data_IF_995221212791
#
_entry.id   IF_995221212791
#
_cell.length_a   1.000
_cell.length_b   1.000
_cell.length_c   1.000
_cell.angle_alpha   90.00
_cell.angle_beta   90.00
_cell.angle_gamma   90.00
#
_symmetry.space_group_name_H-M   'P 1'
#
loop_
_entity.id
_entity.type
_entity.pdbx_description
1 polymer ?
#
# COMPACT_ATOMS: atom_id res chain seq x y z
N UNK A 1 -13.57 6.02 1.97
CA UNK A 1 -12.76 5.23 1.45
C UNK A 1 -11.33 5.26 2.31
N UNK A 2 -9.89 6.10 2.40
CA UNK A 2 -9.25 6.43 2.59
C UNK A 2 -9.31 6.30 4.51
N UNK A 3 -10.20 7.27 5.20
CA UNK A 3 -10.11 6.95 6.27
C UNK A 3 -10.83 5.52 6.97
N UNK A 4 -11.74 4.82 6.36
CA UNK A 4 -11.71 3.65 6.74
C UNK A 4 -10.54 2.33 6.68
N UNK A 5 -9.83 3.00 5.33
CA UNK A 5 -8.65 1.79 5.18
C UNK A 5 -7.85 2.16 6.12
N UNK A 6 -7.39 3.53 6.57
CA UNK A 6 -6.32 3.57 8.05
C UNK A 6 -7.12 3.44 9.29
N UNK A 7 -8.39 3.19 9.50
CA UNK A 7 -8.91 2.68 10.67
C UNK A 7 -8.75 1.07 10.33
N UNK A 8 -8.55 0.60 10.00
CA UNK A 8 -8.40 -1.20 9.74
C UNK A 8 -7.36 -1.85 10.15
N UNK A 9 -6.20 -0.84 9.38
CA UNK A 9 -5.09 -0.98 9.76
C UNK A 9 -4.42 -0.68 10.83
N UNK A 10 -5.14 1.08 11.65
CA UNK A 10 -4.73 1.01 13.12
C UNK A 10 -5.66 -0.13 13.94
N UNK A 11 -6.57 -0.36 13.23
CA UNK A 11 -7.37 -1.55 14.50
C UNK A 11 -6.51 -3.51 14.63
N UNK A 12 -5.69 -3.46 13.24
CA UNK A 12 -4.67 -4.76 13.09
C UNK A 12 -3.67 -4.42 13.48
N UNK A 13 -3.10 -3.06 14.21
CA UNK A 13 -1.50 -3.27 14.62
C UNK A 13 -2.22 -3.04 15.85
N UNK A 14 -3.17 -2.06 16.59
CA UNK A 14 -3.63 -2.43 18.11
C UNK A 14 -3.67 -3.96 18.46
N UNK A 15 -4.42 -4.92 17.55
CA UNK A 15 -4.66 -6.33 17.87
C UNK A 15 -2.98 -6.96 18.11
N UNK A 16 -2.26 -6.68 17.23
CA UNK A 16 -0.89 -7.34 17.02
C UNK A 16 -0.09 -6.88 18.20
N UNK A 17 -0.28 -6.12 18.87
CA UNK A 17 0.21 -5.63 20.15
C UNK A 17 1.36 -5.36 20.12
N UNK A 18 2.29 -4.32 19.05
CA UNK A 18 3.76 -4.26 18.99
C UNK A 18 3.70 -3.25 20.10
N UNK A 19 5.16 -2.93 20.50
CA UNK A 19 5.78 -1.92 21.38
C UNK A 19 5.27 -0.38 20.98
N UNK A 20 5.06 0.78 21.77
CA UNK A 20 4.57 1.61 21.67
C UNK A 20 5.49 2.19 20.23
N UNK A 21 6.89 2.46 20.25
CA UNK A 21 7.56 3.13 19.39
C UNK A 21 6.92 2.74 17.84
N UNK A 22 6.83 1.26 17.81
CA UNK A 22 5.92 0.55 16.38
C UNK A 22 4.97 1.16 16.13
N UNK A 23 3.67 0.90 17.30
CA UNK A 23 2.55 2.07 17.28
C UNK A 23 2.65 3.23 16.46
N UNK A 24 3.42 4.11 17.39
CA UNK A 24 4.30 5.57 16.83
C UNK A 24 4.47 6.08 15.51
N UNK A 25 5.19 4.67 15.00
CA UNK A 25 5.64 4.89 13.53
C UNK A 25 4.39 4.34 13.15
N UNK A 26 3.72 3.96 13.02
CA UNK A 26 2.43 2.97 12.16
C UNK A 26 1.74 4.45 11.95
N UNK A 27 1.29 5.18 12.96
CA UNK A 27 0.74 6.37 13.13
C UNK A 27 1.12 7.30 12.43
N UNK A 28 2.57 7.74 12.73
CA UNK A 28 2.91 8.62 11.46
C UNK A 28 3.11 8.22 10.31
N UNK A 29 3.28 7.14 9.64
CA UNK A 29 3.18 7.10 8.30
C UNK A 29 2.18 6.97 7.43
N UNK A 30 1.06 6.64 8.14
CA UNK A 30 -0.25 6.45 8.16
C UNK A 30 -0.96 7.65 7.78
N UNK A 31 -0.53 8.70 8.82
CA UNK A 31 -1.08 10.15 8.66
C UNK A 31 -0.54 10.91 7.75
N UNK A 32 0.61 10.69 7.68
CA UNK A 32 1.58 11.32 6.46
C UNK A 32 1.27 10.55 5.34
N UNK A 33 0.72 9.20 5.12
CA UNK A 33 0.10 8.64 3.66
C UNK A 33 -1.01 9.28 3.78
N UNK A 34 -1.93 9.22 4.33
CA UNK A 34 -3.06 9.64 4.42
C UNK A 34 -3.08 11.46 3.79
N UNK A 35 -2.46 12.04 4.36
CA UNK A 35 -2.48 13.90 4.18
C UNK A 35 -1.93 13.92 2.58
N UNK A 36 -0.77 13.03 2.21
CA UNK A 36 -0.32 13.27 0.81
C UNK A 36 -1.48 12.63 0.01
N UNK A 37 -2.34 11.87 0.37
CA UNK A 37 -3.17 11.25 -0.52
C UNK A 37 -4.55 12.36 -0.59
N UNK A 38 -4.47 12.73 0.57
CA UNK A 38 -5.26 14.11 0.54
C UNK A 38 -5.32 15.31 -0.37
N UNK A 39 -4.03 15.25 -0.98
CA UNK A 39 -3.60 16.64 -1.58
C UNK A 39 -3.76 16.54 -3.57
N UNK A 40 -3.76 15.43 -3.74
CA UNK A 40 -3.72 14.66 -5.39
C UNK A 40 -4.88 14.86 -5.31
N UNK A 41 -5.06 15.82 -6.46
CA UNK A 41 -6.39 16.61 -7.39
C UNK A 41 -7.74 15.15 -7.94
N UNK A 42 -6.87 14.35 -8.50
CA UNK A 42 -7.42 12.98 -9.26
C UNK A 42 -7.89 11.83 -8.49
N UNK A 43 -9.43 12.00 -8.32
CA UNK A 43 -9.80 10.80 -7.30
C UNK A 43 -9.20 9.49 -7.68
N UNK A 44 -9.58 9.08 -9.17
CA UNK A 44 -8.61 7.93 -9.37
C UNK A 44 -7.45 7.52 -8.85
N UNK A 45 -6.38 8.42 -8.48
CA UNK A 45 -5.17 8.07 -8.41
C UNK A 45 -5.17 8.22 -6.91
N UNK A 46 -6.03 8.30 -5.97
CA UNK A 46 -6.04 8.49 -4.41
C UNK A 46 -6.37 7.27 -4.41
N UNK A 47 -7.70 6.49 -5.01
CA UNK A 47 -8.28 5.04 -5.36
C UNK A 47 -7.47 4.07 -5.34
N UNK A 48 -5.98 4.47 -5.98
CA UNK A 48 -5.04 3.61 -6.80
C UNK A 48 -4.19 3.81 -5.53
N UNK A 49 -4.06 4.21 -5.09
CA UNK A 49 -2.82 4.62 -4.03
C UNK A 49 -3.55 3.56 -2.52
N UNK A 50 -4.45 3.49 -2.31
CA UNK A 50 -5.34 3.13 -1.34
C UNK A 50 -5.27 1.17 -1.78
N UNK A 51 -5.43 1.38 -2.52
CA UNK A 51 -6.13 -0.32 -3.32
C UNK A 51 -4.50 -0.97 -3.06
N UNK A 52 -3.70 -0.21 -3.53
CA UNK A 52 -2.33 -1.18 -3.81
C UNK A 52 -1.89 -0.86 -2.33
N UNK A 53 -2.06 0.25 -1.65
CA UNK A 53 -1.69 0.01 -0.04
C UNK A 53 -2.28 -1.20 0.49
N UNK A 54 -3.41 -1.35 0.72
CA UNK A 54 -4.02 -2.47 0.97
C UNK A 54 -3.34 -3.78 0.30
N UNK A 55 -3.18 -4.57 -1.18
CA UNK A 55 -2.45 -5.24 -1.90
C UNK A 55 -0.99 -5.32 -1.20
N UNK A 56 -0.08 -4.69 -0.89
CA UNK A 56 1.03 -4.18 -0.61
C UNK A 56 1.16 -5.19 1.06
N UNK A 57 0.64 -4.57 1.68
CA UNK A 57 0.06 -4.67 2.90
C UNK A 57 0.08 -6.58 3.15
N UNK A 58 -1.06 -7.01 2.27
CA UNK A 58 -1.83 -8.89 2.26
C UNK A 58 -0.38 -8.95 1.12
N UNK A 59 0.12 -8.99 0.27
CA UNK A 59 1.31 -9.44 -0.24
C UNK A 59 2.65 -9.40 0.88
N UNK A 60 2.64 -8.57 1.53
CA UNK A 60 3.66 -8.59 2.98
C UNK A 60 3.58 -9.73 4.08
N UNK A 61 2.07 -9.53 4.25
CA UNK A 61 1.85 -10.24 5.19
C UNK A 61 1.82 -11.66 5.03
N UNK A 62 1.51 -12.27 3.73
CA UNK A 62 1.75 -13.63 3.28
C UNK A 62 3.37 -13.97 3.22
N UNK A 63 4.08 -13.30 2.39
CA UNK A 63 5.95 -13.56 2.12
C UNK A 63 6.34 -13.48 3.66
N UNK A 64 5.95 -12.56 4.62
CA UNK A 64 7.17 -12.57 5.85
C UNK A 64 6.37 -13.02 7.07
N UNK A 65 4.63 -12.85 7.05
CA UNK A 65 4.13 -14.07 8.43
C UNK A 65 5.00 -14.94 8.64
N UNK A 66 5.25 -15.45 10.26
CA UNK A 66 5.81 -15.85 10.84
C UNK A 66 7.43 -16.12 10.16
N UNK A 67 8.19 -15.47 9.68
CA UNK A 67 9.25 -15.55 8.73
C UNK A 67 10.17 -14.29 9.18
N UNK A 68 11.59 -14.08 9.13
CA UNK A 68 12.16 -13.51 9.53
C UNK A 68 12.10 -12.11 8.51
N UNK A 69 12.23 -10.80 8.70
CA UNK A 69 11.64 -9.88 7.36
C UNK A 69 13.19 -9.94 6.59
N UNK A 70 13.59 -10.80 5.73
CA UNK A 70 14.34 -10.69 4.60
C UNK A 70 14.34 -9.25 3.93
N UNK A 71 15.11 -8.99 3.24
CA UNK A 71 15.45 -7.94 2.40
C UNK A 71 14.50 -8.80 0.71
N UNK A 72 14.80 -9.62 0.62
CA UNK A 72 14.48 -10.56 -0.52
C UNK A 72 12.88 -10.79 -0.56
N UNK A 73 11.99 -10.87 0.26
CA UNK A 73 10.66 -11.21 0.78
C UNK A 73 9.68 -9.66 0.65
N UNK A 74 10.12 -8.47 0.76
CA UNK A 74 9.89 -7.40 1.08
C UNK A 74 10.21 -6.52 -0.83
N UNK A 75 11.62 -6.63 -1.31
CA UNK A 75 12.14 -6.82 -2.76
C UNK A 75 10.65 -7.49 -3.89
N UNK A 76 10.17 -8.82 -2.79
CA UNK A 76 9.30 -9.65 -3.92
C UNK A 76 7.89 -8.89 -3.46
N UNK A 77 7.84 -8.52 -2.54
CA UNK A 77 6.20 -7.92 -2.33
C UNK A 77 6.13 -6.77 -3.22
N UNK A 78 7.38 -5.44 -3.58
CA UNK A 78 7.23 -5.07 -3.81
C UNK A 78 7.02 -4.84 -5.65
N UNK A 79 7.99 -6.06 -6.16
CA UNK A 79 8.02 -6.21 -7.58
C UNK A 79 6.26 -6.62 -7.70
N UNK A 80 5.93 -7.69 -7.16
CA UNK A 80 4.60 -8.22 -7.00
C UNK A 80 3.33 -7.21 -7.09
N UNK A 81 3.55 -6.46 -6.44
CA UNK A 81 2.61 -5.31 -6.13
C UNK A 81 2.21 -4.19 -7.54
N UNK A 82 3.96 -3.77 -7.96
CA UNK A 82 3.93 -3.54 -9.33
C UNK A 82 4.02 -3.76 -10.48
N UNK A 83 3.84 -5.09 -10.77
CA UNK A 83 3.85 -6.36 -11.47
C UNK A 83 2.11 -6.32 -11.60
N UNK A 84 1.05 -6.07 -10.59
CA UNK A 84 0.21 -6.27 -11.05
C UNK A 84 -0.32 -4.94 -11.19
N UNK A 85 -0.08 -3.81 -10.72
CA UNK A 85 0.00 -2.33 -11.12
C UNK A 85 -0.01 -2.62 -12.96
N UNK A 86 1.22 -2.60 -13.14
CA UNK A 86 1.21 -2.72 -15.20
C UNK A 86 -0.08 -3.90 -15.90
N UNK A 87 0.13 -4.92 -15.16
CA UNK A 87 -1.14 -5.56 -15.61
C UNK A 87 -2.77 -4.87 -15.58
N UNK A 88 -2.97 -4.01 -14.56
CA UNK A 88 -4.26 -3.35 -14.04
C UNK A 88 -4.13 -2.24 -14.90
N UNK A 89 -3.14 -1.49 -14.86
CA UNK A 89 -3.18 -0.58 -15.92
C UNK A 89 -3.43 -1.34 -18.10
N UNK A 90 -2.59 -2.20 -17.67
CA UNK A 90 -2.60 -3.06 -19.59
C UNK A 90 -4.16 -3.37 -19.51
N UNK A 91 -4.92 -3.50 -18.45
CA UNK A 91 -6.55 -4.00 -18.78
C UNK A 91 -7.28 -2.56 -18.89
N UNK A 92 -6.65 -1.69 -17.88
CA UNK A 92 -7.43 -0.24 -18.65
C UNK A 92 -7.24 0.19 -19.49
N UNK A 93 -6.01 -0.06 -20.22
CA UNK A 93 -6.03 0.29 -21.37
C UNK A 93 -6.85 0.14 -22.59
N UNK A 94 -7.20 -0.99 -22.29
CA UNK A 94 -8.78 -1.77 -23.59
C UNK A 94 -9.60 -1.02 -23.28
N UNK A 95 -10.12 -0.11 -22.56
CA UNK A 95 -11.45 0.09 -22.40
C UNK A 95 -11.61 1.55 -22.81
N UNK A 96 -12.64 2.04 -23.77
CA UNK A 96 -12.58 2.68 -24.80
C UNK A 96 -12.77 4.45 -24.11
N UNK A 97 -12.68 4.30 -22.89
CA UNK A 97 -13.13 5.64 -21.90
C UNK A 97 -11.42 5.96 -21.35
N UNK A 98 -10.49 4.59 -21.57
CA UNK A 98 -9.52 5.24 -20.77
C UNK A 98 -8.06 5.37 -21.15
N UNK A 99 -6.80 6.01 -21.12
CA UNK A 99 -5.92 6.09 -21.63
C UNK A 99 -4.87 5.37 -20.59
N UNK A 100 -3.62 4.54 -21.35
CA UNK A 100 -2.78 4.17 -20.47
C UNK A 100 -1.87 5.60 -20.35
N UNK A 101 -1.50 5.74 -18.87
CA UNK A 101 -1.03 6.73 -17.99
C UNK A 101 0.02 5.86 -17.06
N UNK A 102 1.15 5.92 -17.48
CA UNK A 102 2.55 5.85 -16.95
C UNK A 102 2.52 6.21 -14.99
N UNK A 103 1.81 7.28 -15.24
CA UNK A 103 1.59 7.91 -14.25
C UNK A 103 1.03 7.07 -12.97
N UNK A 104 -0.05 6.41 -13.20
CA UNK A 104 -0.96 5.30 -12.67
C UNK A 104 0.09 4.44 -12.21
N UNK A 105 0.79 3.71 -12.76
CA UNK A 105 1.36 2.56 -12.75
C UNK A 105 2.31 3.23 -11.46
N UNK A 106 3.14 4.20 -11.23
CA UNK A 106 3.27 5.01 -10.67
C UNK A 106 2.74 4.79 -9.26
N UNK A 107 1.86 5.70 -9.28
CA UNK A 107 0.72 5.66 -8.03
C UNK A 107 0.41 4.22 -7.28
N UNK A 108 0.21 2.93 -8.27
CA UNK A 108 -0.27 2.12 -7.83
C UNK A 108 1.72 1.54 -7.11
N UNK A 109 2.37 1.37 -7.47
CA UNK A 109 3.58 1.39 -6.86
C UNK A 109 4.21 1.83 -5.44
N UNK A 110 3.96 3.04 -5.32
CA UNK A 110 4.02 4.39 -4.67
C UNK A 110 2.77 3.61 -3.38
N UNK A 111 1.68 3.27 -3.53
CA UNK A 111 0.69 2.52 -2.68
C UNK A 111 1.12 1.40 -2.24
N UNK A 112 1.69 0.26 -3.11
CA UNK A 112 1.97 -1.01 -2.55
C UNK A 112 3.51 -0.82 -1.96
N UNK A 113 4.21 -0.22 -1.85
CA UNK A 113 5.23 0.25 -0.69
C UNK A 113 4.99 1.05 0.47
N UNK A 114 3.71 2.11 0.59
CA UNK A 114 3.49 2.61 1.53
C UNK A 114 2.54 1.63 2.28
N UNK A 115 1.87 0.31 1.69
CA UNK A 115 1.40 -1.08 2.52
C UNK A 115 2.52 -1.49 2.93
N UNK A 116 3.87 -2.30 2.48
CA UNK A 116 4.49 -3.21 3.03
C UNK A 116 5.07 -2.32 4.03
N UNK A 117 5.43 -0.93 4.13
CA UNK A 117 6.06 0.02 5.53
C UNK A 117 5.37 -0.42 6.83
N UNK A 118 4.28 -0.35 6.23
CA UNK A 118 2.46 -0.10 7.27
C UNK A 118 3.20 -1.62 8.22
N UNK A 119 3.12 -2.49 7.22
CA UNK A 119 2.89 -4.13 7.60
C UNK A 119 4.41 -4.24 8.61
N UNK A 120 5.71 -3.82 7.40
CA UNK A 120 6.53 -3.88 8.61
C UNK A 120 6.72 -3.34 9.74
N UNK A 121 6.51 -2.10 10.02
CA UNK A 121 6.23 -1.54 10.78
C UNK A 121 5.40 -2.24 12.58
N UNK A 122 3.79 -2.14 11.73
CA UNK A 122 3.31 -3.12 12.46
C UNK A 122 3.29 -4.57 13.03
N UNK A 123 4.30 -5.43 12.46
CA UNK A 123 4.75 -6.82 12.62
C UNK A 123 5.54 -6.81 13.75
#
# INVERSE_FOLDING_TARGET
MLLIGGLGFLIWTLRAKPGLIRTLGVIVVLVIGLSLAWQIKIIAERIHLLEYGVLGWFVSRDLIRGRSKKLKDIILAGLFATVVGIIDEGFQAILPYRFFDIRDILFNSLGGIWGIILYLLGS
#
